data_IF_075319594115
#
_entry.id   IF_075319594115
#
_cell.length_a   1.000
_cell.length_b   1.000
_cell.length_c   1.000
_cell.angle_alpha   90.00
_cell.angle_beta   90.00
_cell.angle_gamma   90.00
#
_symmetry.space_group_name_H-M   'P 1'
#
loop_
_entity.id
_entity.type
_entity.pdbx_description
1 polymer ?
#
# COMPACT_ATOMS: atom_id res chain seq x y z
N UNK A 1 -8.86 -14.38 4.89
CA UNK A 1 -8.95 -13.09 5.54
C UNK A 1 -7.41 -12.79 5.81
N UNK A 2 -6.82 -11.96 5.33
CA UNK A 2 -5.51 -11.41 5.18
C UNK A 2 -5.29 -9.77 5.57
N UNK A 3 -4.41 -10.03 6.61
CA UNK A 3 -4.19 -8.63 7.87
C UNK A 3 -3.01 -7.82 7.15
N UNK A 4 -3.23 -6.82 6.56
CA UNK A 4 -1.91 -6.01 6.32
C UNK A 4 -1.49 -5.11 7.12
N UNK A 5 -0.35 -4.65 7.26
CA UNK A 5 0.13 -3.39 7.52
C UNK A 5 0.18 -2.55 7.36
N UNK A 6 -0.36 -1.75 7.65
CA UNK A 6 -1.22 -0.30 7.13
C UNK A 6 -0.19 0.52 7.34
N UNK A 7 0.53 0.86 6.20
CA UNK A 7 2.04 2.29 6.01
C UNK A 7 3.17 1.46 7.04
N UNK A 8 2.73 0.42 6.94
CA UNK A 8 4.18 -0.14 7.86
C UNK A 8 3.98 -0.55 9.39
N UNK A 9 2.79 -0.18 10.22
CA UNK A 9 2.33 -0.29 11.37
C UNK A 9 2.11 -1.83 12.06
N UNK A 10 2.99 -2.24 12.67
CA UNK A 10 2.86 -3.55 13.16
C UNK A 10 2.13 -3.46 14.68
N UNK A 11 2.21 -2.56 15.25
CA UNK A 11 1.73 -2.51 16.73
C UNK A 11 1.12 -0.91 16.83
N UNK A 12 0.16 -0.90 16.49
CA UNK A 12 -0.55 0.47 16.51
C UNK A 12 0.18 1.65 15.51
N UNK A 13 -0.59 2.67 15.05
CA UNK A 13 -0.98 3.21 14.15
C UNK A 13 0.24 4.43 14.81
N UNK A 14 1.94 4.79 14.27
CA UNK A 14 3.54 5.49 14.28
C UNK A 14 3.30 6.30 13.52
N UNK A 15 2.92 7.33 13.28
CA UNK A 15 2.38 8.63 12.60
C UNK A 15 3.88 9.30 11.92
N UNK A 16 5.17 8.83 12.90
CA UNK A 16 6.94 9.37 12.53
C UNK A 16 7.06 8.75 12.05
N UNK A 17 6.41 7.62 11.35
CA UNK A 17 7.54 5.84 10.74
C UNK A 17 6.71 5.25 9.44
N UNK A 18 4.91 5.98 9.63
CA UNK A 18 4.14 5.76 8.57
C UNK A 18 4.55 6.07 6.97
N UNK A 19 4.57 4.88 6.20
CA UNK A 19 5.12 4.95 4.62
C UNK A 19 6.82 5.16 4.63
N UNK A 20 7.58 4.57 5.67
CA UNK A 20 9.34 4.72 6.01
C UNK A 20 9.84 3.98 5.11
N UNK A 21 10.45 3.80 4.74
CA UNK A 21 11.10 2.86 3.57
C UNK A 21 11.33 1.60 4.74
N UNK A 22 12.37 1.87 5.82
CA UNK A 22 12.98 1.02 6.48
C UNK A 22 12.13 0.49 7.56
N UNK A 23 10.72 1.14 8.10
CA UNK A 23 9.71 0.18 8.92
C UNK A 23 8.73 -0.51 8.00
N UNK A 24 8.52 -0.32 6.79
CA UNK A 24 7.99 -1.48 5.59
C UNK A 24 9.22 -2.55 5.57
N UNK A 25 9.95 -2.46 5.41
CA UNK A 25 11.16 -3.27 5.42
C UNK A 25 10.98 -4.07 6.45
N UNK A 26 10.88 -3.97 7.84
CA UNK A 26 11.01 -4.38 8.74
C UNK A 26 9.50 -4.97 8.83
N UNK A 27 8.65 -5.09 8.46
CA UNK A 27 7.31 -5.40 8.01
C UNK A 27 7.55 -6.96 7.30
N UNK A 28 7.76 -6.28 6.45
CA UNK A 28 8.44 -7.24 4.73
C UNK A 28 8.92 -8.44 5.23
N UNK A 29 10.26 -8.64 6.24
CA UNK A 29 11.08 -8.94 6.77
C UNK A 29 10.66 -10.11 7.38
N UNK A 30 9.34 -9.48 8.13
CA UNK A 30 8.63 -10.40 9.14
C UNK A 30 7.64 -10.77 8.35
N UNK A 31 7.83 -11.13 7.03
CA UNK A 31 6.48 -11.56 6.06
C UNK A 31 5.18 -10.80 6.06
N UNK A 32 4.90 -9.83 6.73
CA UNK A 32 3.98 -9.68 6.63
C UNK A 32 3.38 -8.66 5.21
N UNK A 33 2.10 -8.48 4.89
CA UNK A 33 2.02 -7.75 3.68
C UNK A 33 1.90 -6.58 4.17
N UNK A 34 1.99 -5.25 3.56
CA UNK A 34 1.70 -4.05 3.97
C UNK A 34 1.32 -3.50 2.54
N UNK A 35 0.64 -2.54 2.58
CA UNK A 35 -0.05 -1.55 1.98
C UNK A 35 1.01 -0.10 2.25
N UNK A 36 0.98 0.79 1.48
CA UNK A 36 2.13 1.94 1.46
C UNK A 36 1.53 2.80 0.33
N UNK A 37 1.29 3.76 1.01
CA UNK A 37 0.79 5.06 0.09
C UNK A 37 2.49 5.50 -1.17
N UNK A 38 1.49 5.48 -2.37
CA UNK A 38 2.49 5.74 -3.55
C UNK A 38 2.44 7.14 -4.35
N UNK A 39 2.97 7.61 -4.18
CA UNK A 39 3.10 9.11 -4.84
C UNK A 39 3.94 9.25 -6.21
N UNK A 40 3.54 9.09 -7.49
CA UNK A 40 4.70 9.79 -8.58
C UNK A 40 5.22 10.98 -8.98
N UNK A 41 6.26 11.51 -8.73
CA UNK A 41 6.40 13.17 -9.29
C UNK A 41 7.38 13.20 -9.79
N UNK A 42 7.74 14.27 -11.18
CA UNK A 42 8.83 14.62 -11.83
C UNK A 42 9.64 13.21 -12.17
N UNK A 43 9.49 12.07 -12.69
CA UNK A 43 9.81 10.88 -12.88
C UNK A 43 10.28 9.57 -12.19
N UNK A 44 9.63 10.05 -10.72
CA UNK A 44 10.08 9.23 -9.22
C UNK A 44 9.31 8.66 -8.26
N UNK A 45 9.18 7.52 -7.63
CA UNK A 45 8.38 7.01 -6.71
C UNK A 45 8.77 7.81 -5.60
N UNK A 46 7.55 8.02 -4.49
CA UNK A 46 7.94 8.38 -3.71
C UNK A 46 6.72 7.42 -2.84
N UNK A 47 6.96 7.67 -1.36
CA UNK A 47 6.06 6.91 -0.28
C UNK A 47 5.94 8.04 -0.11
N UNK A 48 4.12 7.86 0.85
CA UNK A 48 3.31 9.23 1.71
C UNK A 48 2.21 9.45 0.96
N UNK A 49 1.53 9.73 2.29
CA UNK A 49 0.09 9.89 1.83
C UNK A 49 -0.49 11.42 1.09
N UNK A 50 -0.11 12.37 1.83
CA UNK A 50 -1.00 13.96 1.09
C UNK A 50 -0.09 14.52 0.18
N UNK A 51 1.78 13.91 0.67
CA UNK A 51 2.80 14.36 -0.48
C UNK A 51 4.25 13.62 -0.99
N UNK A 52 4.70 13.41 -1.50
CA UNK A 52 5.87 12.58 -1.40
C UNK A 52 6.73 13.18 -0.27
N UNK A 53 6.99 12.14 0.48
CA UNK A 53 7.82 11.83 1.41
C UNK A 53 9.69 11.35 1.26
N UNK A 54 9.08 9.81 1.23
CA UNK A 54 10.23 9.08 0.78
C UNK A 54 10.49 8.51 -0.62
N UNK A 55 11.79 8.92 -1.42
CA UNK A 55 11.89 8.34 -2.38
C UNK A 55 12.08 7.34 -2.33
N UNK A 56 11.51 6.14 -3.54
CA UNK A 56 11.99 4.83 -3.67
C UNK A 56 11.81 4.17 -4.96
N UNK A 57 12.62 3.01 -4.90
CA UNK A 57 13.17 2.48 -6.56
C UNK A 57 12.12 1.95 -6.78
N UNK A 58 11.83 1.21 -8.38
CA UNK A 58 11.05 0.12 -8.83
C UNK A 58 11.34 -1.05 -8.03
N UNK A 59 12.52 -1.12 -7.57
CA UNK A 59 12.65 -2.28 -7.07
C UNK A 59 12.51 -2.59 -5.61
N UNK A 60 12.09 -1.60 -5.24
CA UNK A 60 11.20 -1.47 -3.57
C UNK A 60 9.81 -1.79 -3.61
N UNK A 61 9.22 -1.48 -4.56
CA UNK A 61 7.58 -1.54 -5.22
C UNK A 61 7.70 -2.63 -5.70
N UNK A 62 8.26 -3.76 -5.93
CA UNK A 62 8.27 -4.53 -6.60
C UNK A 62 8.33 -5.88 -5.72
N UNK A 63 8.76 -5.60 -4.47
CA UNK A 63 9.00 -6.60 -3.17
C UNK A 63 7.69 -7.39 -3.02
N UNK A 64 7.78 -8.56 -2.85
CA UNK A 64 6.59 -9.88 -2.33
C UNK A 64 5.91 -9.32 -1.34
N UNK A 65 4.34 -9.30 -1.36
CA UNK A 65 3.72 -8.80 -0.79
C UNK A 65 3.59 -7.17 0.10
N UNK A 66 4.69 -6.27 -0.89
CA UNK A 66 4.17 -4.72 -0.77
C UNK A 66 2.98 -4.79 -1.74
N UNK A 67 1.84 -3.98 -1.15
CA UNK A 67 0.57 -3.61 -1.74
C UNK A 67 0.67 -1.91 -1.72
N UNK A 68 0.55 -1.19 -3.23
CA UNK A 68 0.90 -0.27 -3.56
C UNK A 68 -0.69 0.90 -3.65
N UNK A 69 -0.72 1.26 -3.16
CA UNK A 69 -1.84 2.63 -3.11
C UNK A 69 -1.43 3.46 -3.99
N UNK A 70 -2.06 3.31 -5.35
CA UNK A 70 -1.90 4.92 -5.73
C UNK A 70 -2.53 5.93 -5.39
N UNK A 71 -2.21 7.07 -5.14
CA UNK A 71 -2.21 8.49 -4.30
C UNK A 71 -2.46 9.55 -5.84
N UNK A 72 -2.10 9.36 -6.59
CA UNK A 72 -2.33 10.07 -8.07
C UNK A 72 -2.28 9.52 -8.94
N UNK A 73 -2.94 9.58 -9.95
CA UNK A 73 -3.04 9.25 -11.80
C UNK A 73 -1.93 8.56 -12.26
N UNK A 74 -0.40 9.35 -12.26
CA UNK A 74 0.53 8.98 -12.12
C UNK A 74 1.10 7.65 -11.38
N UNK A 75 1.11 7.85 -10.30
CA UNK A 75 1.40 6.57 -9.74
C UNK A 75 1.02 5.31 -10.09
N UNK A 76 -0.50 5.37 -10.16
CA UNK A 76 -1.48 4.13 -10.82
C UNK A 76 -1.07 3.54 -12.01
N UNK A 77 -0.73 5.07 -13.29
CA UNK A 77 0.16 4.61 -14.63
C UNK A 77 1.50 3.59 -14.49
N UNK A 78 2.54 4.11 -13.47
CA UNK A 78 3.56 3.85 -13.29
C UNK A 78 3.71 2.76 -12.58
N UNK A 79 2.90 2.28 -11.85
CA UNK A 79 2.83 1.10 -10.71
C UNK A 79 2.38 -0.34 -12.09
N UNK A 80 1.29 -0.05 -13.07
CA UNK A 80 1.13 -0.45 -14.16
C UNK A 80 2.35 -1.00 -14.78
N UNK A 81 2.91 0.24 -15.27
CA UNK A 81 3.87 -0.35 -16.45
C UNK A 81 5.33 -1.16 -15.58
N UNK A 82 5.50 -0.83 -14.14
CA UNK A 82 6.80 -1.82 -13.53
C UNK A 82 6.14 -3.22 -13.29
N UNK A 83 4.52 -3.42 -13.23
CA UNK A 83 3.91 -5.01 -12.88
C UNK A 83 3.92 -4.86 -11.25
N UNK A 84 3.85 -3.93 -11.06
CA UNK A 84 3.54 -4.27 -9.27
C UNK A 84 2.44 -4.59 -8.63
N UNK A 85 2.47 -4.76 -7.48
CA UNK A 85 0.86 -4.95 -7.10
C UNK A 85 0.57 -3.71 -6.56
N UNK A 86 -0.57 -3.29 -7.14
CA UNK A 86 -1.08 -2.29 -7.11
C UNK A 86 -2.81 -1.94 -6.86
N UNK A 87 -3.22 -1.04 -6.79
CA UNK A 87 -4.65 -0.57 -6.40
C UNK A 87 -5.00 1.24 -6.24
N UNK A 88 -6.01 1.28 -6.65
CA UNK A 88 -6.77 2.66 -6.11
C UNK A 88 -7.58 2.28 -5.47
N UNK A 89 -7.73 3.77 -4.41
CA UNK A 89 -8.55 3.53 -3.48
C UNK A 89 -9.18 4.91 -2.93
N UNK A 90 -10.00 5.39 -2.99
CA UNK A 90 -10.51 6.52 -1.78
C UNK A 90 -11.88 6.53 -0.89
N UNK A 91 -12.90 6.57 -0.93
CA UNK A 91 -14.47 6.04 -0.79
C UNK A 91 -14.93 5.09 -1.29
N UNK A 92 -14.37 4.01 -2.14
CA UNK A 92 -14.88 3.28 -2.78
C UNK A 92 -15.63 1.96 -1.59
N UNK A 93 -16.81 1.61 -1.64
CA UNK A 93 -16.99 0.31 -0.82
C UNK A 93 -16.12 -1.06 -1.22
N UNK A 94 -16.05 -0.92 -2.12
CA UNK A 94 -14.87 -2.46 -2.67
C UNK A 94 -14.06 -1.75 -4.28
N UNK A 95 -12.73 -1.90 -3.86
CA UNK A 95 -12.03 -2.01 -5.09
C UNK A 95 -11.40 -3.42 -5.74
N UNK A 96 -10.19 -3.33 -6.41
CA UNK A 96 -10.01 -4.38 -7.24
C UNK A 96 -8.40 -3.94 -7.28
N UNK A 97 -7.43 -4.83 -6.45
CA UNK A 97 -6.25 -4.92 -6.54
C UNK A 97 -5.86 -5.07 -8.03
N UNK A 98 -4.39 -4.68 -8.77
CA UNK A 98 -3.50 -5.13 -10.19
C UNK A 98 -3.53 -7.06 -9.84
N UNK A 99 -4.12 -7.48 -8.75
CA UNK A 99 -3.36 -8.74 -8.88
C UNK A 99 -5.04 -10.12 -8.72
N UNK A 100 -6.30 -9.20 -8.86
CA UNK A 100 -7.57 -9.84 -8.63
C UNK A 100 -8.44 -9.71 -7.28
N UNK A 101 -6.87 -9.49 -6.11
CA UNK A 101 -8.05 -9.47 -5.02
C UNK A 101 -8.83 -7.88 -4.55
N UNK A 102 -10.14 -8.67 -3.72
CA UNK A 102 -11.17 -7.37 -3.57
C UNK A 102 -10.67 -6.88 -2.15
N UNK A 103 -10.20 -5.22 -2.37
CA UNK A 103 -9.74 -4.62 -0.78
C UNK A 103 -11.51 -4.21 -0.88
N UNK A 104 -11.64 -3.96 0.42
CA UNK A 104 -12.83 -3.45 1.16
C UNK A 104 -12.55 -1.88 2.13
N UNK A 105 -13.33 -1.69 2.22
CA UNK A 105 -13.24 0.38 2.92
C UNK A 105 -13.40 -0.27 4.15
N UNK A 106 -12.89 0.55 4.63
CA UNK A 106 -13.06 0.06 6.52
C UNK A 106 -14.82 0.46 6.73
N UNK A 107 -15.17 -0.55 7.49
CA UNK A 107 -16.48 -1.09 8.30
C UNK A 107 -17.33 -1.71 7.49
N UNK A 108 -17.01 -2.06 6.18
CA UNK A 108 -17.82 -2.98 4.98
C UNK A 108 -17.62 -4.49 5.29
N UNK A 109 -18.33 -5.09 4.69
CA UNK A 109 -18.99 -6.58 4.81
C UNK A 109 -17.50 -7.43 4.35
N UNK A 110 -16.58 -8.26 5.19
CA UNK A 110 -15.83 -8.94 4.93
C UNK A 110 -16.48 -10.18 4.38
N UNK A 111 -15.65 -10.92 3.23
CA UNK A 111 -15.91 -12.55 2.62
C UNK A 111 -14.61 -12.96 2.62
N UNK A 112 -14.29 -13.86 2.29
CA UNK A 112 -13.18 -14.59 2.33
C UNK A 112 -12.32 -14.13 1.16
N UNK A 113 -12.75 -13.56 0.14
CA UNK A 113 -12.30 -12.70 -0.95
C UNK A 113 -12.06 -11.67 -0.78
N UNK A 114 -12.27 -11.14 0.28
CA UNK A 114 -11.92 -9.18 0.96
C UNK A 114 -10.88 -9.31 1.09
N UNK A 115 -9.41 -8.65 1.26
CA UNK A 115 -8.50 -7.83 1.76
C UNK A 115 -8.92 -6.77 2.39
N UNK A 116 -8.47 -6.45 3.83
CA UNK A 116 -8.42 -4.86 4.25
C UNK A 116 -7.46 -4.88 5.27
N UNK A 117 -6.73 -3.85 5.18
CA UNK A 117 -5.37 -2.98 5.50
C UNK A 117 -6.19 -2.79 7.32
N UNK A 118 -5.86 -3.42 8.17
CA UNK A 118 -6.28 -3.40 9.50
C UNK A 118 -5.56 -2.04 9.73
N UNK A 119 -6.08 -1.03 10.55
CA UNK A 119 -5.85 0.55 11.26
C UNK A 119 -5.65 -0.34 12.48
N UNK A 120 -4.23 -1.06 12.79
CA UNK A 120 -3.87 -1.34 14.01
C UNK A 120 -4.50 -0.51 15.39
N UNK A 121 -5.88 -0.60 16.08
CA UNK A 121 -5.90 -0.38 16.53
C UNK A 121 -5.10 0.06 17.93
#
# INVERSE_FOLDING_TARGET
MIYLSHRGNLRGRNKKKENHPDYINMALNKKFSVEVDVLFKKSNFYLGHDRPQYKVSDKFLLKKNNWGHAKNISALSELKKIKSHYFWHQEDQYTVTSKGFIWAYPGEKLTNDTIYASLSK
#
